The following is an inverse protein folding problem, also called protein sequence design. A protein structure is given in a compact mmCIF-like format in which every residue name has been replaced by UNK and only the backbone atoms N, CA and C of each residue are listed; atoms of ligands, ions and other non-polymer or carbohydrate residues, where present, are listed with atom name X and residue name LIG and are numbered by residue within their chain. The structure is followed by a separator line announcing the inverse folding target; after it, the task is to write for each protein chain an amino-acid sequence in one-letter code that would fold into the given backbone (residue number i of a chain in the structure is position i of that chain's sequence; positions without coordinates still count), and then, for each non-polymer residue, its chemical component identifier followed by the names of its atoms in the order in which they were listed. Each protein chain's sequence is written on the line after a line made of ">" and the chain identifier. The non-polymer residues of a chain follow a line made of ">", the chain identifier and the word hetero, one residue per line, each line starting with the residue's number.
data_IF_076201733589
#
_entry.id   IF_076201733589
#
_cell.length_a   1.000
_cell.length_b   1.000
_cell.length_c   1.000
_cell.angle_alpha   90.00
_cell.angle_beta   90.00
_cell.angle_gamma   90.00
#
_symmetry.space_group_name_H-M   'P 1'
#
loop_
_entity.id
_entity.type
_entity.pdbx_description
1 polymer ?
#
# COMPACT_ATOMS: atom_id res chain seq x y z
N UNK A 1 9.85 10.61 20.64
CA UNK A 1 10.04 11.73 20.59
C UNK A 1 9.74 11.98 18.72
N UNK A 2 8.94 12.93 18.53
CA UNK A 2 8.75 12.90 16.94
C UNK A 2 9.87 13.61 15.99
N UNK A 3 10.07 13.27 15.32
CA UNK A 3 10.97 13.88 14.05
C UNK A 3 10.40 15.39 13.47
N UNK A 4 11.08 16.50 13.31
CA UNK A 4 10.42 17.45 11.83
C UNK A 4 11.25 18.19 11.19
N UNK A 5 10.95 18.24 9.94
CA UNK A 5 11.60 19.61 9.05
C UNK A 5 11.64 20.52 8.78
N UNK A 6 12.32 21.37 9.86
CA UNK A 6 11.70 22.56 9.79
C UNK A 6 12.40 23.83 8.70
N UNK A 7 11.28 24.22 7.83
CA UNK A 7 11.85 24.96 7.04
C UNK A 7 12.17 26.43 7.01
N UNK A 8 11.86 26.68 8.46
CA UNK A 8 12.30 28.21 8.59
C UNK A 8 12.88 28.30 10.17
N UNK A 9 13.66 28.61 10.46
CA UNK A 9 14.20 28.43 12.16
C UNK A 9 12.89 29.40 12.47
N UNK A 10 12.75 29.29 14.06
CA UNK A 10 11.46 29.84 15.13
C UNK A 10 11.92 29.13 16.45
N UNK A 11 12.03 30.53 17.25
CA UNK A 11 11.96 30.48 18.98
C UNK A 11 10.69 29.64 19.21
N UNK A 12 10.73 28.41 19.90
CA UNK A 12 10.73 27.62 20.87
C UNK A 12 10.81 27.81 22.97
N UNK A 13 9.34 27.90 23.19
CA UNK A 13 9.48 28.04 24.59
C UNK A 13 9.51 26.52 25.51
N UNK A 14 10.73 25.74 25.54
CA UNK A 14 10.80 24.65 26.12
C UNK A 14 10.28 24.69 27.75
N UNK A 15 9.23 24.44 28.70
CA UNK A 15 9.28 24.33 30.00
C UNK A 15 8.98 25.69 30.27
N UNK A 16 8.24 26.59 29.34
CA UNK A 16 7.88 28.51 29.71
C UNK A 16 8.93 29.05 30.52
N UNK A 17 10.66 28.63 30.56
CA UNK A 17 11.08 29.32 31.06
C UNK A 17 12.51 29.06 30.25
N UNK A 18 12.89 28.94 29.46
CA UNK A 18 13.69 28.85 28.27
C UNK A 18 13.33 28.94 26.70
N UNK A 19 14.01 29.78 26.07
CA UNK A 19 13.53 29.94 24.85
C UNK A 19 14.57 29.36 23.88
N UNK A 20 14.70 27.93 23.03
CA UNK A 20 15.81 28.33 22.21
C UNK A 20 14.94 28.31 20.91
N UNK A 21 16.19 28.40 20.20
CA UNK A 21 16.01 28.63 18.48
C UNK A 21 16.54 27.47 17.90
N UNK A 22 15.04 26.91 17.03
CA UNK A 22 15.33 25.98 16.52
C UNK A 22 15.31 26.15 14.95
N UNK A 23 16.77 25.74 14.66
CA UNK A 23 17.27 25.77 13.52
C UNK A 23 16.38 25.17 12.07
N UNK A 24 16.48 25.65 10.81
CA UNK A 24 16.46 25.04 9.60
C UNK A 24 16.90 23.65 9.89
N UNK A 25 16.40 22.47 9.42
CA UNK A 25 16.75 21.26 9.64
C UNK A 25 15.78 20.13 10.05
N UNK A 26 16.48 18.78 9.63
CA UNK A 26 16.27 17.89 10.46
C UNK A 26 16.31 18.17 11.97
N UNK A 27 15.27 17.78 12.81
CA UNK A 27 15.34 18.19 14.17
C UNK A 27 14.00 16.73 15.27
N UNK A 28 15.09 16.21 16.11
CA UNK A 28 14.21 15.30 16.85
C UNK A 28 13.88 16.71 17.90
N UNK A 29 12.80 16.38 18.34
CA UNK A 29 11.83 17.46 19.26
C UNK A 29 10.41 16.52 20.01
N UNK A 30 10.24 17.19 21.04
CA UNK A 30 9.24 17.01 21.76
C UNK A 30 7.86 17.29 21.00
N UNK A 31 6.44 16.56 21.40
CA UNK A 31 5.42 16.51 20.83
C UNK A 31 5.04 17.97 20.78
N UNK A 32 4.78 18.78 21.83
CA UNK A 32 4.64 19.98 21.42
C UNK A 32 5.38 21.27 20.76
N UNK A 33 6.98 20.90 20.58
CA UNK A 33 7.35 21.52 19.76
C UNK A 33 6.64 21.23 18.15
N UNK A 34 6.53 19.75 18.15
CA UNK A 34 6.16 19.74 16.66
C UNK A 34 5.02 20.09 16.19
N UNK A 35 4.04 20.19 17.10
CA UNK A 35 2.75 20.58 17.03
C UNK A 35 2.46 22.17 16.57
N UNK A 36 3.35 22.72 17.69
CA UNK A 36 3.42 24.30 17.49
C UNK A 36 4.01 24.40 16.16
N UNK A 37 5.31 23.89 15.93
CA UNK A 37 5.77 23.83 14.32
C UNK A 37 5.20 23.71 13.10
N UNK A 38 4.40 22.99 13.43
CA UNK A 38 3.59 21.96 11.94
C UNK A 38 2.38 22.79 11.79
N UNK A 39 1.46 22.67 13.06
CA UNK A 39 0.28 23.02 13.01
C UNK A 39 0.42 24.57 13.42
N UNK A 40 0.62 25.16 14.50
CA UNK A 40 0.41 26.80 14.54
C UNK A 40 1.08 27.74 13.87
N UNK A 41 2.35 27.42 13.37
CA UNK A 41 3.31 28.16 12.62
C UNK A 41 3.69 27.78 11.06
N UNK A 42 3.19 26.55 11.15
CA UNK A 42 3.79 25.99 9.71
C UNK A 42 4.98 25.79 9.12
N UNK A 43 5.97 25.89 9.97
CA UNK A 43 7.07 26.28 9.79
C UNK A 43 7.98 25.09 9.98
N UNK A 44 7.38 24.22 9.80
CA UNK A 44 7.76 22.58 9.90
C UNK A 44 7.09 21.46 9.17
N UNK A 45 7.67 20.21 8.83
CA UNK A 45 6.55 19.14 8.44
C UNK A 45 7.35 18.31 9.01
N UNK A 46 6.30 17.43 10.13
CA UNK A 46 6.90 15.85 10.31
C UNK A 46 7.61 14.74 9.47
N UNK A 47 8.46 14.41 9.73
CA UNK A 47 9.64 13.29 9.43
C UNK A 47 9.49 12.11 9.91
N UNK A 48 8.48 11.43 9.88
CA UNK A 48 8.68 10.03 10.42
C UNK A 48 9.17 9.20 9.68
N UNK A 49 10.74 8.69 10.80
CA UNK A 49 11.07 7.12 9.74
C UNK A 49 9.98 6.31 9.45
N UNK A 50 8.84 5.94 9.68
CA UNK A 50 8.00 4.94 9.62
C UNK A 50 6.72 5.23 9.26
N UNK A 51 6.29 6.27 8.38
CA UNK A 51 5.73 6.42 6.79
C UNK A 51 4.10 6.56 7.83
N UNK A 52 3.71 6.98 8.84
CA UNK A 52 2.36 6.87 9.26
C UNK A 52 1.38 8.62 8.87
N UNK A 53 1.98 9.11 7.90
CA UNK A 53 1.37 10.65 7.66
C UNK A 53 1.48 11.12 6.12
N UNK A 54 1.63 10.41 4.93
CA UNK A 54 1.79 10.68 3.52
C UNK A 54 0.88 9.41 3.15
N UNK A 55 0.36 8.13 3.70
CA UNK A 55 -0.11 7.20 2.92
C UNK A 55 -1.45 7.58 2.44
N UNK A 56 -1.74 7.56 1.65
CA UNK A 56 -3.18 7.37 0.98
C UNK A 56 -4.43 6.29 1.69
N UNK A 57 -5.55 7.28 2.17
CA UNK A 57 -6.20 6.05 2.99
C UNK A 57 -6.81 5.82 1.81
N UNK A 58 -7.60 6.44 0.95
CA UNK A 58 -8.38 5.76 -0.93
C UNK A 58 -7.73 4.56 -1.16
N UNK A 59 -6.84 3.99 -0.92
CA UNK A 59 -6.30 2.69 -1.09
C UNK A 59 -7.64 1.52 -1.35
N UNK A 60 -7.45 0.58 -2.65
CA UNK A 60 -7.97 -0.55 -2.57
C UNK A 60 -7.86 -1.23 -1.72
N UNK A 61 -8.93 -2.16 -1.44
CA UNK A 61 -8.84 -3.42 -0.49
C UNK A 61 -8.27 -4.54 -0.44
N UNK A 62 -7.28 -5.23 -0.24
CA UNK A 62 -6.62 -6.82 -0.13
C UNK A 62 -7.58 -7.48 -1.78
N UNK A 63 -8.55 -7.43 -1.16
CA UNK A 63 -9.94 -8.33 -2.49
C UNK A 63 -9.80 -7.62 -3.57
N UNK A 64 -9.71 -6.23 -3.68
CA UNK A 64 -10.15 -5.83 -4.95
C UNK A 64 -8.44 -5.47 -6.19
N UNK A 65 -7.34 -5.70 -4.87
CA UNK A 65 -6.15 -5.44 -5.11
C UNK A 65 -5.50 -6.85 -6.44
N UNK A 66 -6.24 -7.81 -5.66
CA UNK A 66 -6.53 -9.25 -6.23
C UNK A 66 -6.99 -9.53 -7.55
N UNK A 67 -8.62 -9.17 -7.25
CA UNK A 67 -8.86 -8.88 -8.50
C UNK A 67 -8.51 -8.32 -9.64
N UNK A 68 -8.07 -7.35 -9.34
CA UNK A 68 -7.61 -6.54 -10.54
C UNK A 68 -6.07 -7.29 -10.86
N UNK A 69 -5.93 -8.20 -10.58
CA UNK A 69 -4.67 -9.70 -10.83
C UNK A 69 -3.55 -9.14 -10.49
N UNK A 70 -3.10 -8.57 -9.07
CA UNK A 70 -2.06 -8.19 -8.59
C UNK A 70 -1.98 -9.09 -7.57
N UNK A 71 -0.21 -8.81 -7.04
CA UNK A 71 -0.63 -10.23 -6.08
C UNK A 71 -0.46 -9.94 -4.94
N UNK A 72 -1.11 -10.55 -4.15
CA UNK A 72 -1.57 -10.40 -2.39
C UNK A 72 -0.28 -9.63 -1.78
N UNK A 73 0.87 -10.59 -2.26
CA UNK A 73 2.15 -10.07 -1.20
C UNK A 73 2.84 -8.72 -1.60
N UNK A 74 1.91 -8.09 -2.50
CA UNK A 74 2.57 -6.47 -3.21
C UNK A 74 1.84 -5.45 -2.76
N UNK A 75 0.46 -6.04 -1.55
CA UNK A 75 -0.76 -5.03 -0.99
C UNK A 75 0.01 -5.04 0.73
N UNK A 76 -0.09 -3.30 0.25
CA UNK A 76 -0.94 -2.59 0.16
C UNK A 76 0.62 -2.28 -1.00
N UNK A 77 -0.23 -1.55 -1.48
CA UNK A 77 0.83 -0.44 -2.68
C UNK A 77 1.72 0.80 -1.85
N UNK A 78 2.93 1.02 -2.47
CA UNK A 78 3.88 1.96 -1.89
C UNK A 78 2.82 3.38 -1.85
N UNK A 79 3.37 3.70 -0.53
CA UNK A 79 2.54 5.13 -0.65
C UNK A 79 0.94 4.82 -0.40
N UNK A 80 0.06 3.75 0.15
CA UNK A 80 -1.16 3.56 0.70
C UNK A 80 -0.96 2.82 2.01
N UNK A 81 -2.17 3.45 2.64
CA UNK A 81 -1.99 2.54 4.08
C UNK A 81 -3.00 1.03 3.81
N UNK A 82 -2.84 0.01 4.15
CA UNK A 82 -3.71 -1.32 4.44
C UNK A 82 -5.04 -0.93 4.61
N UNK A 83 -5.66 -0.62 3.96
CA UNK A 83 -7.48 -0.52 4.14
C UNK A 83 -8.20 -2.25 4.57
N UNK A 84 -7.41 -3.06 4.47
CA UNK A 84 -7.93 -4.67 5.08
C UNK A 84 -6.81 -4.89 6.03
N UNK A 85 -7.70 -5.96 6.94
CA UNK A 85 -7.37 -6.35 7.96
C UNK A 85 -5.70 -7.26 7.81
N UNK A 86 -5.22 -7.42 8.73
CA UNK A 86 -3.84 -8.56 8.36
C UNK A 86 -4.54 -9.72 8.22
N UNK A 87 -5.38 -10.36 8.98
CA UNK A 87 -6.13 -11.58 8.87
C UNK A 87 -6.63 -11.73 7.22
N UNK A 88 -7.20 -10.56 6.53
CA UNK A 88 -7.53 -10.23 5.60
C UNK A 88 -6.14 -10.76 4.14
N UNK A 89 -5.29 -10.18 4.24
CA UNK A 89 -4.43 -9.96 4.05
C UNK A 89 -3.78 -11.77 3.58
N UNK A 90 -3.53 -11.95 4.98
CA UNK A 90 -2.89 -13.45 4.95
C UNK A 90 -4.04 -14.64 4.56
N UNK A 91 -4.99 -14.20 4.40
CA UNK A 91 -6.43 -15.23 3.70
C UNK A 91 -6.33 -14.86 2.15
N UNK A 92 -5.87 -13.71 1.71
CA UNK A 92 -6.02 -13.43 0.14
C UNK A 92 -4.47 -14.07 0.14
N UNK A 93 -3.17 -14.15 0.48
CA UNK A 93 -1.99 -14.42 0.18
C UNK A 93 -1.77 -16.09 0.20
N UNK A 94 -2.61 -16.51 1.17
CA UNK A 94 -2.87 -18.22 1.16
C UNK A 94 -3.70 -18.60 0.01
N UNK A 95 -5.08 -18.02 -0.24
CA UNK A 95 -5.73 -18.86 -1.16
C UNK A 95 -5.05 -18.29 -2.70
N UNK A 96 -4.43 -17.25 -2.95
CA UNK A 96 -3.70 -16.97 -3.86
C UNK A 96 -2.45 -17.68 -4.46
N UNK A 97 -1.82 -17.83 -3.51
CA UNK A 97 -0.67 -19.17 -3.36
C UNK A 97 -1.01 -20.54 -3.19
N UNK A 98 -2.48 -20.94 -3.00
CA UNK A 98 -3.22 -22.14 -2.92
C UNK A 98 -3.86 -22.41 -4.33
N UNK A 99 -3.86 -21.02 -4.84
CA UNK A 99 -4.28 -21.07 -6.40
C UNK A 99 -3.07 -21.10 -7.59
N UNK A 100 -2.18 -21.04 -7.46
CA UNK A 100 -0.54 -21.12 -8.19
C UNK A 100 -0.44 -22.21 -7.99
N UNK A 101 -0.87 -23.57 -6.84
CA UNK A 101 -0.54 -24.81 -7.03
C UNK A 101 -1.92 -25.32 -7.80
N UNK A 102 -2.95 -24.87 -7.92
CA UNK A 102 -3.87 -25.35 -9.03
C UNK A 102 -3.41 -25.22 -10.53
N UNK A 103 -2.87 -26.38 -11.01
CA UNK A 103 -2.99 -26.96 -11.88
C UNK A 103 -3.88 -26.44 -13.17
N UNK A 104 -5.34 -26.42 -12.27
CA UNK A 104 -6.46 -27.10 -13.21
C UNK A 104 -7.23 -25.40 -13.67
N UNK A 105 -6.99 -25.36 -14.84
CA UNK A 105 -7.16 -23.52 -15.89
C UNK A 105 -8.75 -23.18 -15.26
N UNK A 106 -9.28 -23.47 -14.81
CA UNK A 106 -10.60 -23.62 -14.43
C UNK A 106 -10.89 -23.08 -12.83
N UNK A 107 -9.86 -23.01 -12.17
CA UNK A 107 -9.35 -23.11 -10.87
C UNK A 107 -8.23 -22.01 -10.77
N UNK A 108 -7.12 -21.68 -11.64
CA UNK A 108 -6.19 -20.95 -11.74
C UNK A 108 -6.57 -19.54 -11.41
N UNK A 109 -5.92 -18.64 -11.32
CA UNK A 109 -5.50 -17.43 -11.40
C UNK A 109 -6.29 -16.68 -12.91
N UNK A 110 -6.66 -15.35 -12.90
CA UNK A 110 -6.84 -14.74 -14.51
C UNK A 110 -5.42 -14.79 -14.97
N UNK A 111 -4.40 -13.31 -14.55
CA UNK A 111 -3.41 -14.22 -14.96
C UNK A 111 -2.88 -15.41 -15.41
N UNK A 112 -2.88 -16.60 -14.66
CA UNK A 112 -1.78 -17.86 -14.81
C UNK A 112 -3.20 -18.48 -16.08
N UNK A 113 -4.61 -18.34 -16.24
CA UNK A 113 -5.26 -18.48 -17.34
C UNK A 113 -4.71 -18.22 -18.57
N UNK A 114 -4.66 -16.34 -18.12
CA UNK A 114 -4.41 -15.65 -19.86
C UNK A 114 -2.94 -16.34 -20.31
N UNK A 115 -1.99 -16.76 -19.35
CA UNK A 115 -0.59 -17.42 -19.66
C UNK A 115 -0.84 -19.03 -20.36
N UNK A 116 -1.72 -19.69 -19.47
CA UNK A 116 -2.09 -20.53 -20.29
C UNK A 116 -3.26 -21.06 -21.42
N UNK A 117 -3.94 -19.98 -21.64
CA UNK A 117 -4.56 -19.73 -22.90
C UNK A 117 -3.10 -19.48 -24.03
N UNK A 118 -2.93 -18.49 -23.69
CA UNK A 118 -1.50 -18.33 -24.47
C UNK A 118 -0.65 -19.20 -25.22
N UNK A 119 -0.55 -20.07 -23.59
CA UNK A 119 0.39 -21.74 -24.48
C UNK A 119 -0.70 -22.58 -25.08
N UNK A 120 -1.54 -22.77 -25.01
CA UNK A 120 -2.47 -23.67 -25.79
C UNK A 120 -3.13 -23.20 -27.26
N UNK A 121 -2.62 -21.42 -27.74
CA UNK A 121 -2.66 -20.61 -28.53
C UNK A 121 -4.04 -20.71 -29.05
N UNK A 122 -4.66 -20.30 -27.68
CA UNK A 122 -6.30 -19.83 -27.52
C UNK A 122 -6.03 -18.14 -27.73
N UNK A 123 -6.35 -17.81 -28.91
CA UNK A 123 -7.38 -16.45 -28.66
C UNK A 123 -8.25 -16.24 -27.80
N UNK A 124 -7.63 -14.77 -27.13
CA UNK A 124 -8.52 -14.56 -25.60
C UNK A 124 -8.39 -12.28 -26.15
N UNK A 125 -9.45 -12.27 -25.66
CA UNK A 125 -9.58 -10.56 -25.20
C UNK A 125 -8.54 -10.76 -24.08
N UNK A 126 -7.91 -9.67 -23.78
CA UNK A 126 -6.79 -9.24 -22.84
C UNK A 126 -7.72 -8.50 -21.63
N UNK A 127 -8.88 -7.62 -21.99
CA UNK A 127 -10.07 -7.10 -21.35
C UNK A 127 -11.03 -8.09 -20.85
N UNK A 128 -10.90 -9.43 -21.42
CA UNK A 128 -11.90 -10.44 -20.95
C UNK A 128 -11.74 -10.57 -19.44
N UNK A 129 -13.36 -11.05 -18.75
CA UNK A 129 -12.90 -11.12 -17.65
C UNK A 129 -12.65 -12.76 -17.50
N UNK A 130 -12.75 -12.67 -15.95
CA UNK A 130 -11.99 -14.32 -15.74
C UNK A 130 -13.36 -15.77 -16.30
N UNK A 131 -14.71 -15.62 -15.85
CA UNK A 131 -15.86 -16.59 -16.56
C UNK A 131 -15.68 -16.76 -18.05
N UNK A 132 -15.42 -15.34 -19.08
CA UNK A 132 -15.13 -15.39 -20.61
C UNK A 132 -14.38 -16.50 -20.54
N UNK A 133 -12.66 -16.14 -20.35
CA UNK A 133 -11.76 -16.64 -20.44
C UNK A 133 -11.17 -18.60 -19.63
N UNK A 134 -12.42 -18.75 -18.88
CA UNK A 134 -12.61 -19.92 -18.57
C UNK A 134 -13.68 -20.87 -19.12
N UNK A 135 -14.51 -20.01 -20.40
CA UNK A 135 -15.13 -20.41 -20.82
C UNK A 135 -14.29 -21.01 -22.60
N UNK A 136 -13.34 -20.30 -22.71
CA UNK A 136 -12.41 -20.94 -23.89
C UNK A 136 -11.50 -21.83 -23.28
N UNK A 137 -11.37 -22.53 -22.30
CA UNK A 137 -10.81 -23.89 -21.82
C UNK A 137 -11.64 -24.94 -22.62
N UNK A 138 -10.83 -25.86 -23.36
CA UNK A 138 -11.14 -26.51 -23.92
C UNK A 138 -11.63 -27.59 -22.34
N UNK A 139 -12.35 -28.66 -22.77
CA UNK A 139 -12.88 -29.53 -21.88
C UNK A 139 -11.51 -30.66 -22.73
N UNK A 140 -10.74 -30.56 -22.05
CA UNK A 140 -9.94 -31.70 -22.48
C UNK A 140 -9.96 -32.95 -20.96
N UNK A 141 -11.32 -34.37 -21.68
CA UNK A 141 -11.13 -35.24 -21.11
C UNK A 141 -9.77 -36.00 -21.32
#
# INVERSE_FOLDING_TARGET
>A
MPIIFVKKAFPFAVNGNQVIDILAGEQEVSDRCALVAVEHLGVAAYLDPQGHSGLKLDGPTIAEFVEAGYLAINYPPVGYESRSSQDEIDLAIKAQKDADIETDPMKMTVPKLKEWLTDEGITFDADANKATLQSLVPARD
#
